data_IF_333575095797
#
_entry.id   IF_333575095797
#
_cell.length_a   1.000
_cell.length_b   1.000
_cell.length_c   1.000
_cell.angle_alpha   90.00
_cell.angle_beta   90.00
_cell.angle_gamma   90.00
#
_symmetry.space_group_name_H-M   'P 1'
#
loop_
_entity.id
_entity.type
_entity.pdbx_description
1 polymer ?
#
# COMPACT_ATOMS: atom_id res chain seq x y z
N UNK A 1 -23.62 -17.41 42.51
CA UNK A 1 -22.76 -15.93 42.43
C UNK A 1 -21.50 -16.16 42.21
N UNK A 2 -20.75 -16.23 40.72
CA UNK A 2 -19.72 -16.17 41.07
C UNK A 2 -18.97 -16.48 39.46
N UNK A 3 -19.79 -15.68 38.45
CA UNK A 3 -19.05 -15.53 37.34
C UNK A 3 -19.39 -14.29 36.38
N UNK A 4 -18.81 -12.74 37.02
CA UNK A 4 -19.13 -12.09 36.19
C UNK A 4 -18.16 -11.15 36.21
N UNK A 5 -16.41 -11.51 36.13
CA UNK A 5 -15.14 -11.08 36.06
C UNK A 5 -14.79 -10.69 35.07
N UNK A 6 -14.81 -11.77 34.12
CA UNK A 6 -13.90 -11.74 32.74
C UNK A 6 -14.49 -11.43 31.11
N UNK A 7 -15.30 -10.37 31.35
CA UNK A 7 -15.34 -9.89 29.40
C UNK A 7 -14.95 -8.32 29.55
N UNK A 8 -14.23 -8.26 30.70
CA UNK A 8 -13.38 -6.54 30.26
C UNK A 8 -12.16 -6.27 30.17
N UNK A 9 -11.37 -7.27 29.08
CA UNK A 9 -10.34 -7.74 28.66
C UNK A 9 -10.09 -7.12 27.43
N UNK A 10 -10.88 -8.07 26.49
CA UNK A 10 -10.76 -8.42 24.92
C UNK A 10 -11.31 -7.69 24.20
N UNK A 11 -11.77 -6.38 24.56
CA UNK A 11 -12.83 -4.95 23.87
C UNK A 11 -11.94 -4.39 23.76
N UNK A 12 -10.32 -3.78 24.58
CA UNK A 12 -9.50 -2.98 24.17
C UNK A 12 -8.39 -2.70 23.50
N UNK A 13 -8.18 -3.80 22.66
CA UNK A 13 -6.88 -4.27 21.54
C UNK A 13 -7.58 -3.88 20.11
N UNK A 14 -8.68 -3.32 20.19
CA UNK A 14 -8.87 -3.27 18.37
C UNK A 14 -9.20 -1.90 18.11
N UNK A 15 -9.03 -1.31 18.79
CA UNK A 15 -9.09 0.25 18.92
C UNK A 15 -7.85 1.56 18.24
N UNK A 16 -6.86 0.56 18.17
CA UNK A 16 -5.60 0.89 17.94
C UNK A 16 -4.48 1.23 16.81
N UNK A 17 -5.70 -0.07 16.13
CA UNK A 17 -4.97 -0.04 15.11
C UNK A 17 -5.19 0.67 13.07
N UNK A 18 -5.89 1.65 13.69
CA UNK A 18 -6.77 2.25 12.57
C UNK A 18 -5.74 3.93 11.96
N UNK A 19 -4.79 4.31 13.18
CA UNK A 19 -4.36 5.37 12.68
C UNK A 19 -3.36 5.59 12.35
N UNK A 20 -2.74 4.31 11.73
CA UNK A 20 -1.24 3.92 11.08
C UNK A 20 -2.06 3.79 9.26
N UNK A 21 -2.95 3.62 8.96
CA UNK A 21 -3.41 3.42 7.79
C UNK A 21 -3.10 4.88 6.41
N UNK A 22 -3.55 6.45 7.58
CA UNK A 22 -3.54 7.12 6.32
C UNK A 22 -1.73 7.45 6.43
N UNK A 23 -0.75 7.28 7.28
CA UNK A 23 0.71 7.51 6.84
C UNK A 23 1.31 6.43 5.81
N UNK A 24 0.59 5.57 5.83
CA UNK A 24 1.31 4.34 4.86
C UNK A 24 0.86 4.63 3.28
N UNK A 25 -0.12 5.24 3.28
CA UNK A 25 -0.51 5.74 1.82
C UNK A 25 0.76 6.72 0.96
N UNK A 26 1.34 7.29 1.90
CA UNK A 26 2.45 8.17 1.27
C UNK A 26 2.96 7.92 0.11
N UNK A 27 3.83 6.57 0.62
CA UNK A 27 4.65 6.04 -0.08
C UNK A 27 4.19 4.91 -1.51
N UNK A 28 2.99 4.80 -1.72
CA UNK A 28 2.61 3.69 -2.43
C UNK A 28 1.28 4.51 -3.83
N UNK A 29 1.60 5.62 -3.78
CA UNK A 29 0.92 6.52 -4.83
C UNK A 29 1.55 7.20 -6.12
N UNK A 30 0.76 6.34 -7.38
CA UNK A 30 1.49 6.47 -8.90
C UNK A 30 1.22 8.33 -9.62
N UNK A 31 1.90 9.42 -8.50
CA UNK A 31 1.68 10.60 -9.02
C UNK A 31 1.81 10.61 -10.30
N UNK A 32 2.99 10.18 -11.19
CA UNK A 32 3.05 10.12 -12.54
C UNK A 32 2.10 10.06 -12.83
N UNK A 33 0.60 9.31 -12.79
CA UNK A 33 -0.93 9.18 -13.63
C UNK A 33 -1.43 10.58 -13.28
N UNK A 34 -0.98 11.18 -12.04
CA UNK A 34 -1.59 12.10 -11.59
C UNK A 34 -2.22 13.57 -12.64
N UNK A 35 -3.23 14.12 -12.71
CA UNK A 35 -2.71 15.64 -12.76
C UNK A 35 -1.85 16.83 -12.54
N UNK A 36 -1.26 16.37 -11.13
CA UNK A 36 -0.21 16.63 -9.98
C UNK A 36 1.32 16.74 -11.50
N UNK A 37 1.26 15.87 -12.31
CA UNK A 37 2.60 15.56 -13.31
C UNK A 37 2.64 16.88 -13.67
N UNK A 38 1.22 17.36 -14.37
CA UNK A 38 1.36 18.56 -15.82
C UNK A 38 1.65 19.69 -15.06
N UNK A 39 1.57 19.92 -13.63
CA UNK A 39 1.93 21.26 -13.27
C UNK A 39 3.46 21.04 -12.27
N UNK A 40 3.71 20.10 -12.66
CA UNK A 40 5.50 20.05 -12.17
C UNK A 40 6.49 21.11 -12.86
N UNK A 41 6.25 21.11 -14.31
CA UNK A 41 6.69 21.69 -15.52
C UNK A 41 7.83 20.48 -15.92
N UNK A 42 7.82 19.88 -15.59
CA UNK A 42 8.56 18.35 -16.26
C UNK A 42 9.13 18.89 -17.74
N UNK A 43 10.61 18.57 -17.84
CA UNK A 43 10.86 18.78 -19.17
C UNK A 43 10.64 17.23 -20.05
N UNK A 44 10.53 17.67 -21.35
CA UNK A 44 10.46 16.22 -22.31
C UNK A 44 10.93 15.32 -21.95
N UNK A 45 12.10 15.74 -21.43
CA UNK A 45 13.59 14.40 -21.29
C UNK A 45 13.17 14.02 -19.61
N UNK A 46 12.56 14.84 -19.07
CA UNK A 46 12.53 14.19 -17.41
C UNK A 46 10.97 13.19 -17.93
N UNK A 47 10.03 13.22 -18.43
CA UNK A 47 8.43 12.71 -18.88
C UNK A 47 8.86 11.59 -19.41
N UNK A 48 10.00 11.60 -20.59
CA UNK A 48 10.43 10.05 -21.31
C UNK A 48 11.17 9.29 -20.66
N UNK A 49 12.15 9.91 -19.64
CA UNK A 49 12.61 9.27 -18.47
C UNK A 49 11.97 8.36 -17.55
N UNK A 50 10.84 9.05 -16.58
CA UNK A 50 9.81 8.60 -16.09
C UNK A 50 9.27 7.39 -16.26
N UNK A 51 8.51 7.80 -18.11
CA UNK A 51 8.08 6.86 -18.29
C UNK A 51 8.71 5.52 -18.82
N UNK A 52 10.53 5.42 -19.06
CA UNK A 52 11.10 4.20 -19.34
C UNK A 52 11.32 3.72 -18.28
N UNK A 53 11.47 4.58 -17.12
CA UNK A 53 11.21 3.61 -15.51
C UNK A 53 10.59 3.33 -15.36
N UNK A 54 9.20 3.47 -15.41
CA UNK A 54 7.84 2.99 -15.07
C UNK A 54 7.57 1.73 -16.46
N UNK A 55 8.05 1.62 -17.43
CA UNK A 55 7.96 0.26 -17.93
C UNK A 55 8.74 -0.41 -17.80
N UNK A 56 9.85 -0.17 -17.47
CA UNK A 56 11.09 -1.64 -17.06
C UNK A 56 10.54 -2.29 -15.35
N UNK A 57 9.74 -1.90 -14.76
CA UNK A 57 9.07 -1.77 -13.36
C UNK A 57 7.54 -2.63 -14.12
N UNK A 58 6.87 -2.24 -14.75
CA UNK A 58 5.09 -2.74 -15.07
C UNK A 58 5.26 -4.03 -14.62
N UNK A 59 5.93 -4.98 -15.80
CA UNK A 59 5.57 -6.37 -15.55
C UNK A 59 5.90 -7.11 -14.33
N UNK A 60 6.87 -6.87 -13.71
CA UNK A 60 7.80 -6.57 -13.02
C UNK A 60 6.81 -6.84 -11.12
N UNK A 61 5.94 -5.25 -11.58
CA UNK A 61 4.97 -4.76 -10.30
C UNK A 61 3.49 -5.41 -10.57
N UNK A 62 3.47 -6.37 -11.71
CA UNK A 62 2.43 -6.90 -12.14
C UNK A 62 2.19 -8.54 -11.22
N UNK A 63 3.55 -9.13 -12.19
CA UNK A 63 4.18 -10.32 -11.28
C UNK A 63 3.85 -10.32 -9.65
N UNK A 64 4.17 -9.42 -9.16
CA UNK A 64 4.39 -9.17 -7.25
C UNK A 64 3.08 -9.18 -7.52
N UNK A 65 2.15 -8.43 -7.51
CA UNK A 65 0.81 -8.37 -7.18
C UNK A 65 0.19 -9.42 -7.08
N UNK A 66 0.34 -10.05 -8.31
CA UNK A 66 -0.70 -11.29 -8.33
C UNK A 66 -0.09 -12.63 -7.78
N UNK A 67 0.92 -12.49 -7.58
CA UNK A 67 1.75 -13.73 -6.51
C UNK A 67 1.10 -13.11 -5.33
N UNK A 68 1.32 -12.11 -4.71
CA UNK A 68 0.37 -11.67 -3.26
C UNK A 68 -0.83 -12.19 -3.30
N UNK A 69 -2.23 -11.26 -4.48
CA UNK A 69 -3.32 -12.06 -4.59
C UNK A 69 -3.51 -13.66 -4.36
N UNK A 70 -2.42 -14.15 -5.01
CA UNK A 70 -3.02 -15.70 -5.42
C UNK A 70 -2.34 -16.00 -3.85
N UNK A 71 -1.38 -15.53 -3.28
CA UNK A 71 -0.90 -16.27 -1.83
C UNK A 71 -2.25 -15.95 -0.77
N UNK A 72 -3.04 -14.52 -1.09
CA UNK A 72 -4.14 -13.87 -0.29
C UNK A 72 -5.50 -15.22 -0.43
N UNK A 73 -5.50 -15.53 -1.88
CA UNK A 73 -6.61 -16.48 -2.37
C UNK A 73 -6.72 -18.08 -1.48
N UNK A 74 -5.16 -18.22 -1.71
CA UNK A 74 -4.95 -19.48 -0.91
C UNK A 74 -4.82 -19.58 0.50
N UNK A 75 -4.63 -18.27 1.46
CA UNK A 75 -5.14 -18.22 2.54
C UNK A 75 -6.47 -18.16 3.04
N UNK A 76 -7.28 -17.14 2.25
CA UNK A 76 -8.54 -17.39 2.46
C UNK A 76 -9.22 -18.65 2.15
N UNK A 77 -9.05 -19.55 0.85
CA UNK A 77 -9.26 -20.87 0.88
C UNK A 77 -9.24 -21.87 2.00
N UNK A 78 -8.20 -21.78 2.77
CA UNK A 78 -7.46 -22.47 3.92
C UNK A 78 -8.45 -22.11 5.45
N UNK A 79 -8.64 -21.01 5.24
CA UNK A 79 -10.09 -20.51 6.35
C UNK A 79 -10.71 -20.94 6.22
N UNK A 80 -11.69 -21.00 5.33
CA UNK A 80 -12.88 -21.45 4.59
C UNK A 80 -12.80 -22.86 5.13
N UNK A 81 -11.80 -23.80 5.11
CA UNK A 81 -11.68 -25.24 5.23
C UNK A 81 -12.92 -25.53 7.16
N UNK A 82 -13.35 -26.34 7.04
CA UNK A 82 -14.17 -26.79 8.36
C UNK A 82 -13.08 -27.24 8.79
N UNK A 83 -11.43 -27.85 9.00
CA UNK A 83 -10.96 -28.46 9.88
C UNK A 83 -9.31 -28.02 9.84
N UNK A 84 -9.77 -26.80 9.84
CA UNK A 84 -8.34 -25.53 10.28
C UNK A 84 -7.22 -26.22 10.50
N UNK A 85 -6.01 -26.66 9.42
CA UNK A 85 -4.73 -27.46 10.04
C UNK A 85 -3.35 -25.88 9.85
N UNK A 86 -3.14 -25.64 11.44
CA UNK A 86 -2.59 -24.82 11.57
C UNK A 86 -0.79 -24.83 11.22
N UNK A 87 -0.65 -26.06 11.47
CA UNK A 87 0.66 -26.42 10.51
C UNK A 87 0.60 -26.30 8.90
N UNK A 88 -0.46 -26.54 8.36
CA UNK A 88 -0.04 -25.95 6.78
C UNK A 88 -0.37 -24.72 6.75
N UNK A 89 -1.15 -23.62 7.42
CA UNK A 89 -1.59 -22.21 7.13
C UNK A 89 -0.28 -21.22 7.56
N UNK A 90 0.75 -22.03 8.65
CA UNK A 90 1.98 -21.46 9.19
C UNK A 90 2.71 -20.90 7.47
N UNK A 91 2.73 -21.69 7.00
CA UNK A 91 4.04 -21.41 5.66
C UNK A 91 3.49 -20.20 4.59
N UNK A 92 1.58 -20.67 4.58
CA UNK A 92 0.75 -19.38 3.12
C UNK A 92 0.99 -18.33 4.13
N UNK A 93 0.62 -17.82 5.30
CA UNK A 93 0.94 -16.94 6.10
C UNK A 93 2.45 -16.15 5.84
N UNK A 94 3.05 -17.06 6.15
CA UNK A 94 4.60 -16.28 5.42
C UNK A 94 4.78 -16.25 4.22
N UNK A 95 4.32 -16.86 3.20
CA UNK A 95 4.48 -16.23 2.11
C UNK A 95 3.48 -15.23 1.51
N UNK A 96 2.13 -14.93 2.23
CA UNK A 96 1.35 -13.85 2.34
C UNK A 96 2.22 -12.78 2.85
N UNK A 97 2.54 -12.65 3.49
CA UNK A 97 3.63 -11.85 4.14
C UNK A 97 4.85 -11.07 3.37
N UNK A 98 5.39 -12.34 2.79
CA UNK A 98 6.72 -12.52 1.87
C UNK A 98 6.38 -11.92 0.58
N UNK A 99 5.13 -11.99 0.37
CA UNK A 99 4.63 -11.13 -1.29
C UNK A 99 4.38 -9.90 -1.25
N UNK A 100 3.79 -9.86 0.00
CA UNK A 100 3.25 -8.16 0.12
C UNK A 100 4.41 -7.01 0.36
N UNK A 101 5.97 -7.92 1.29
CA UNK A 101 6.40 -7.04 1.02
C UNK A 101 7.62 -7.04 -0.41
N UNK A 102 7.68 -7.75 -1.19
CA UNK A 102 8.17 -7.88 -2.48
C UNK A 102 7.54 -6.63 -3.37
N UNK A 103 5.95 -6.76 -3.20
CA UNK A 103 5.42 -5.75 -3.99
C UNK A 103 5.94 -4.68 -4.01
N UNK A 104 5.66 -4.01 -2.04
CA UNK A 104 6.25 -2.83 -1.73
C UNK A 104 7.38 -2.46 -2.29
N UNK A 105 8.54 -3.45 -2.37
CA UNK A 105 9.58 -3.62 -2.44
C UNK A 105 10.16 -2.60 -3.35
N UNK A 106 9.63 -3.52 -4.55
CA UNK A 106 9.29 -3.23 -6.20
C UNK A 106 9.05 -1.60 -6.60
N UNK A 107 7.54 -1.21 -6.11
CA UNK A 107 7.15 -0.24 -5.85
C UNK A 107 8.36 1.03 -5.34
N UNK A 108 8.49 0.69 -4.04
CA UNK A 108 9.40 2.05 -3.45
C UNK A 108 10.82 2.31 -4.37
N UNK A 109 11.63 1.05 -5.02
CA UNK A 109 12.41 0.98 -5.97
C UNK A 109 12.41 2.03 -7.04
N UNK A 110 11.36 2.01 -7.73
CA UNK A 110 10.89 2.05 -8.85
C UNK A 110 10.40 3.83 -8.36
N UNK A 111 10.17 3.92 -7.26
CA UNK A 111 9.44 5.78 -6.62
C UNK A 111 11.00 6.15 -6.51
N UNK A 112 11.70 5.44 -5.92
CA UNK A 112 13.06 5.69 -5.51
C UNK A 112 13.89 7.00 -6.82
N UNK A 113 13.82 5.45 -8.01
CA UNK A 113 14.29 6.01 -9.15
C UNK A 113 13.85 7.34 -10.07
N UNK A 114 12.05 7.26 -9.93
CA UNK A 114 11.38 8.71 -10.56
C UNK A 114 12.10 9.75 -9.65
N UNK A 115 11.81 9.59 -8.19
CA UNK A 115 12.46 10.89 -7.42
C UNK A 115 14.08 11.39 -8.04
N UNK A 116 14.72 10.54 -8.57
CA UNK A 116 16.26 10.79 -9.12
C UNK A 116 15.67 11.86 -10.55
N UNK A 117 14.80 11.69 -10.83
CA UNK A 117 14.70 12.33 -11.89
C UNK A 117 14.45 13.98 -12.30
N UNK A 118 13.68 14.05 -10.61
CA UNK A 118 13.20 15.82 -10.31
C UNK A 118 14.45 16.42 -9.98
N UNK A 119 14.26 17.41 -10.21
CA UNK A 119 15.08 18.52 -9.40
C UNK A 119 14.35 18.93 -8.46
N UNK A 120 15.23 18.87 -6.54
CA UNK A 120 14.85 19.28 -5.51
C UNK A 120 13.50 20.46 -5.66
N UNK A 121 13.32 21.58 -6.48
CA UNK A 121 12.22 22.41 -6.22
C UNK A 121 11.02 21.53 -6.69
N UNK A 122 11.12 20.99 -7.77
CA UNK A 122 9.96 20.32 -8.24
C UNK A 122 9.74 19.29 -7.12
N UNK A 123 10.30 18.37 -6.58
CA UNK A 123 10.59 17.40 -5.98
C UNK A 123 9.16 18.15 -4.52
N UNK A 124 9.79 19.41 -3.93
CA UNK A 124 9.04 20.11 -3.13
C UNK A 124 7.67 20.22 -3.44
N UNK A 125 7.37 20.81 -4.69
CA UNK A 125 6.02 21.38 -5.08
C UNK A 125 5.45 19.92 -5.23
N UNK A 126 5.56 18.96 -5.91
CA UNK A 126 5.02 17.28 -5.71
C UNK A 126 4.62 17.44 -4.40
N UNK A 127 5.25 17.15 -3.43
CA UNK A 127 5.10 16.52 -1.79
C UNK A 127 4.03 17.86 -1.23
N UNK A 128 4.10 19.38 -1.43
CA UNK A 128 3.55 20.03 -1.07
C UNK A 128 1.81 20.09 -1.49
N UNK A 129 1.64 19.63 -3.49
CA UNK A 129 0.46 19.19 -3.84
C UNK A 129 -0.07 18.11 -3.52
N UNK A 130 0.17 16.97 -3.22
CA UNK A 130 0.41 15.69 -2.27
C UNK A 130 0.09 15.91 -0.99
N UNK A 131 0.26 16.60 -0.09
CA UNK A 131 -0.39 16.94 1.06
C UNK A 131 -1.93 17.69 0.83
N UNK A 132 -1.48 18.51 -0.18
CA UNK A 132 -3.06 18.91 -0.01
C UNK A 132 -4.28 18.26 -0.84
N UNK A 133 -3.70 17.37 -2.15
CA UNK A 133 -5.04 16.64 -2.42
C UNK A 133 -5.33 15.54 -1.41
N UNK A 134 -4.70 14.96 -0.46
CA UNK A 134 -5.12 13.90 0.90
C UNK A 134 -5.40 14.64 1.89
N UNK A 135 -5.36 15.99 1.86
CA UNK A 135 -6.68 16.81 3.13
C UNK A 135 -7.69 16.98 2.55
N UNK A 136 -7.89 16.65 1.19
CA UNK A 136 -9.48 17.17 0.04
C UNK A 136 -9.93 16.23 0.03
N UNK A 137 -9.27 14.26 -0.14
CA UNK A 137 -10.25 13.52 -0.28
C UNK A 137 -10.74 13.56 0.80
N UNK A 138 -12.01 13.45 1.25
CA UNK A 138 -13.12 13.56 2.21
C UNK A 138 -12.89 12.14 2.99
N UNK A 139 -12.73 12.33 4.03
CA UNK A 139 -13.08 11.40 5.14
C UNK A 139 -14.30 10.33 4.87
N UNK A 140 -14.54 9.54 3.56
CA UNK A 140 -15.58 8.80 3.60
C UNK A 140 -15.26 7.50 3.72
N UNK A 141 -15.54 7.24 4.77
CA UNK A 141 -15.47 6.28 6.16
C UNK A 141 -16.32 6.79 7.31
N UNK A 142 -17.06 8.00 7.44
CA UNK A 142 -17.78 8.71 8.26
C UNK A 142 -19.27 8.20 7.19
N UNK A 143 -20.17 7.02 7.50
CA UNK A 143 -21.10 6.38 7.58
C UNK A 143 -21.38 5.27 8.43
N UNK A 144 -21.84 5.14 9.91
CA UNK A 144 -22.95 4.08 10.31
C UNK A 144 -24.24 4.34 9.90
N UNK A 145 -24.70 3.12 9.04
CA UNK A 145 -25.43 2.74 10.07
C UNK A 145 -25.03 1.26 9.81
#
# INVERSE_FOLDING_TARGET
>A
MRRLRLSIVITWALLLTVLTASAQNRANFPWWNSPIAEDLGLTAAQKQKIHQIVRAYRDRLFDARNAHQKAQAELDDMLNDPDVNFDTIKPVVDKVATTQANASRLFLEMSVQIRGVLTLDQWRVLVRRWDEMQKKRPSETQTPP
#
